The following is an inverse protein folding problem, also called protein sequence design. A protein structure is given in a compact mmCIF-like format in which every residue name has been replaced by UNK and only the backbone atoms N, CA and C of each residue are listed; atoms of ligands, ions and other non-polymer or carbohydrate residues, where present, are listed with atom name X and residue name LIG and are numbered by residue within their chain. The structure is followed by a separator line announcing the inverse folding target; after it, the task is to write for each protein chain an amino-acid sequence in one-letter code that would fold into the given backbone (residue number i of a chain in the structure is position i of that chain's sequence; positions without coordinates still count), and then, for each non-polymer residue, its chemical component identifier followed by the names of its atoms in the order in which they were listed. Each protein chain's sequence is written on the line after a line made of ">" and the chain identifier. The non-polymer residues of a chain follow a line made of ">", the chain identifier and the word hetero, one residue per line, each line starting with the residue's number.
data_IF_006633759452
#
_entry.id   IF_006633759452
#
_cell.length_a   1.000
_cell.length_b   1.000
_cell.length_c   1.000
_cell.angle_alpha   90.00
_cell.angle_beta   90.00
_cell.angle_gamma   90.00
#
_symmetry.space_group_name_H-M   'P 1'
#
loop_
_entity.id
_entity.type
_entity.pdbx_description
1 polymer ?
#
# COMPACT_ATOMS: atom_id res chain seq x y z
N UNK A 1 -67.20 -26.20 -7.57
CA UNK A 1 -66.07 -26.89 -8.09
C UNK A 1 -64.89 -25.79 -7.52
N UNK A 2 -64.56 -25.99 -6.61
CA UNK A 2 -63.93 -26.50 -5.49
C UNK A 2 -63.81 -26.51 -3.92
N UNK A 3 -63.27 -26.62 -2.55
CA UNK A 3 -63.54 -25.99 -1.97
C UNK A 3 -61.35 -25.89 -1.58
N UNK A 4 -61.17 -24.76 -0.78
CA UNK A 4 -59.55 -24.94 -0.55
C UNK A 4 -60.18 -25.25 1.26
N UNK A 5 -59.73 -25.73 1.34
CA UNK A 5 -59.35 -26.27 2.92
C UNK A 5 -57.66 -26.77 2.99
N UNK A 6 -57.38 -25.40 3.00
CA UNK A 6 -56.11 -25.18 4.12
C UNK A 6 -55.73 -24.94 5.51
N UNK A 7 -56.03 -26.01 6.39
CA UNK A 7 -55.47 -26.21 7.44
C UNK A 7 -54.06 -25.51 7.47
N UNK A 8 -54.23 -24.29 8.16
CA UNK A 8 -53.26 -23.72 9.47
C UNK A 8 -53.16 -24.51 10.44
N UNK A 9 -52.57 -25.45 10.51
CA UNK A 9 -51.74 -25.82 12.12
C UNK A 9 -51.17 -24.79 12.76
N UNK A 10 -51.63 -24.42 14.13
CA UNK A 10 -50.95 -23.84 14.73
C UNK A 10 -49.30 -24.18 14.88
N UNK A 11 -48.29 -23.46 14.57
CA UNK A 11 -47.13 -24.17 14.50
C UNK A 11 -46.52 -24.49 13.12
N UNK A 12 -47.49 -24.16 11.54
CA UNK A 12 -46.78 -24.34 10.93
C UNK A 12 -47.11 -23.16 9.67
N UNK A 13 -46.42 -22.18 9.93
CA UNK A 13 -46.83 -20.44 9.38
C UNK A 13 -45.83 -20.63 8.64
N UNK A 14 -45.79 -20.89 7.01
CA UNK A 14 -44.78 -21.11 6.52
C UNK A 14 -44.95 -19.19 5.66
N UNK A 15 -43.32 -19.08 5.71
CA UNK A 15 -43.39 -17.48 4.74
C UNK A 15 -43.67 -17.84 3.26
N UNK A 16 -44.90 -17.30 2.72
CA UNK A 16 -44.59 -17.47 1.07
C UNK A 16 -44.14 -16.19 0.71
N UNK A 17 -44.47 -14.64 1.07
CA UNK A 17 -43.53 -13.99 0.58
C UNK A 17 -42.83 -12.76 1.14
N UNK A 18 -41.44 -12.38 0.79
CA UNK A 18 -40.84 -11.56 1.45
C UNK A 18 -41.19 -10.13 1.37
N UNK A 19 -40.56 -9.27 2.40
CA UNK A 19 -40.79 -7.58 2.11
C UNK A 19 -40.02 -7.04 0.92
N UNK A 20 -39.56 -6.36 0.34
CA UNK A 20 -38.94 -5.76 -0.86
C UNK A 20 -37.46 -6.06 0.29
N UNK A 21 -36.57 -6.56 -0.50
CA UNK A 21 -35.08 -6.51 -0.48
C UNK A 21 -34.72 -7.78 0.27
N UNK A 22 -35.59 -8.60 0.75
CA UNK A 22 -35.59 -9.96 1.40
C UNK A 22 -36.00 -10.93 0.29
N UNK A 23 -35.08 -12.27 0.66
CA UNK A 23 -35.31 -13.22 -0.21
C UNK A 23 -35.40 -14.32 1.05
N UNK A 24 -36.36 -15.54 0.03
CA UNK A 24 -36.67 -16.57 1.01
C UNK A 24 -35.16 -17.75 1.04
N UNK A 25 -35.11 -18.11 2.22
CA UNK A 25 -33.83 -19.10 1.99
C UNK A 25 -34.34 -20.13 1.69
N UNK A 26 -33.76 -20.96 0.88
CA UNK A 26 -34.12 -22.25 0.58
C UNK A 26 -34.39 -23.58 0.78
N UNK A 27 -34.05 -23.51 2.17
CA UNK A 27 -33.88 -24.57 3.21
C UNK A 27 -34.46 -23.90 3.98
N UNK A 28 -35.00 -22.96 4.16
CA UNK A 28 -36.02 -22.19 5.31
C UNK A 28 -37.28 -21.26 5.15
N UNK A 29 -38.20 -22.06 5.55
CA UNK A 29 -39.62 -21.24 5.00
C UNK A 29 -40.06 -20.34 5.96
N UNK A 30 -39.61 -20.32 7.15
CA UNK A 30 -40.01 -19.68 7.85
C UNK A 30 -39.20 -17.63 8.60
N UNK A 31 -38.09 -18.31 7.39
CA UNK A 31 -37.41 -16.75 7.42
C UNK A 31 -37.01 -16.65 6.49
N UNK A 32 -37.31 -15.06 5.99
CA UNK A 32 -36.77 -14.04 4.90
C UNK A 32 -34.96 -13.25 5.36
N UNK A 33 -34.27 -13.75 4.37
CA UNK A 33 -33.00 -12.84 4.56
C UNK A 33 -33.19 -11.61 3.95
N UNK A 34 -32.10 -11.16 3.80
CA UNK A 34 -31.82 -9.52 3.38
C UNK A 34 -31.16 -10.03 1.93
N UNK A 35 -31.20 -8.89 1.08
CA UNK A 35 -30.54 -9.52 -0.35
C UNK A 35 -29.65 -8.31 0.05
N UNK A 36 -28.30 -9.18 -0.33
CA UNK A 36 -27.06 -7.89 -0.90
C UNK A 36 -26.15 -8.01 -1.99
N UNK A 37 -26.37 -7.11 -2.76
CA UNK A 37 -25.30 -7.41 -3.89
C UNK A 37 -23.60 -6.96 -3.42
N UNK A 38 -23.09 -8.06 -3.17
CA UNK A 38 -21.73 -8.09 -2.45
C UNK A 38 -21.52 -8.54 -0.84
N UNK A 39 -20.94 -8.17 -0.35
CA UNK A 39 -20.63 -8.75 0.99
C UNK A 39 -20.20 -10.36 1.25
N UNK A 40 -18.94 -10.57 0.40
CA UNK A 40 -18.14 -12.49 1.05
C UNK A 40 -17.47 -11.90 2.51
N UNK A 41 -17.60 -11.10 2.58
CA UNK A 41 -16.33 -10.88 3.60
C UNK A 41 -17.10 -9.79 5.27
N UNK A 42 -18.91 -10.11 4.92
CA UNK A 42 -19.33 -9.33 5.55
C UNK A 42 -20.69 -10.05 6.55
N UNK A 43 -21.78 -9.33 7.25
CA UNK A 43 -23.04 -10.03 7.47
C UNK A 43 -24.04 -8.97 6.69
N UNK A 44 -24.69 -9.56 6.24
CA UNK A 44 -25.74 -8.47 5.08
C UNK A 44 -26.83 -8.40 6.42
N UNK A 45 -26.74 -7.38 7.21
CA UNK A 45 -27.73 -7.01 8.34
C UNK A 45 -28.86 -6.48 7.71
N UNK A 46 -29.65 -5.88 6.77
CA UNK A 46 -29.96 -5.26 5.97
C UNK A 46 -30.23 -5.17 4.29
N UNK A 47 -31.15 -4.90 2.96
CA UNK A 47 -31.18 -5.29 2.01
C UNK A 47 -30.34 -3.96 1.94
N UNK A 48 -29.23 -4.16 0.79
CA UNK A 48 -27.68 -3.50 0.71
C UNK A 48 -27.14 -3.02 1.81
N UNK A 49 -27.36 -3.81 2.86
CA UNK A 49 -26.33 -3.03 4.24
C UNK A 49 -25.77 -4.22 4.82
N UNK A 50 -24.33 -3.84 4.45
CA UNK A 50 -23.58 -5.23 4.54
C UNK A 50 -22.14 -4.73 5.89
N UNK A 51 -22.69 -5.53 7.20
CA UNK A 51 -21.90 -5.22 8.03
C UNK A 51 -20.47 -5.81 7.93
N UNK A 52 -19.11 -5.60 7.82
CA UNK A 52 -18.01 -6.32 7.76
C UNK A 52 -17.36 -6.73 8.97
N UNK A 53 -17.11 -8.28 8.58
CA UNK A 53 -16.18 -9.18 9.90
C UNK A 53 -14.95 -8.46 10.52
N UNK A 54 -14.65 -8.80 11.66
CA UNK A 54 -13.34 -8.04 11.99
C UNK A 54 -12.31 -8.52 10.76
N UNK A 55 -11.22 -7.73 10.67
CA UNK A 55 -9.84 -7.20 10.02
C UNK A 55 -10.37 -7.09 8.47
N UNK A 56 -12.22 -6.49 8.00
CA UNK A 56 -12.41 -6.31 7.10
C UNK A 56 -12.82 -4.88 6.92
N UNK A 57 -12.93 -3.96 6.12
CA UNK A 57 -14.13 -2.76 6.01
C UNK A 57 -14.52 -2.69 4.75
N UNK A 58 -15.75 -1.57 4.62
CA UNK A 58 -16.01 -1.01 3.45
C UNK A 58 -15.43 -0.39 2.84
N UNK A 59 -15.90 -0.88 1.79
CA UNK A 59 -14.83 0.19 0.36
C UNK A 59 -15.37 1.62 0.32
N UNK A 60 -15.59 2.22 0.32
CA UNK A 60 -16.24 3.55 -0.26
C UNK A 60 -15.34 4.53 -0.95
N UNK A 61 -15.93 3.75 -2.45
CA UNK A 61 -15.07 4.36 -3.21
C UNK A 61 -16.07 5.60 -3.74
N UNK A 62 -15.16 6.97 -3.15
CA UNK A 62 -15.68 8.57 -3.54
C UNK A 62 -15.30 9.13 -4.14
N UNK A 63 -14.84 8.54 -5.10
CA UNK A 63 -14.19 9.06 -6.67
C UNK A 63 -14.89 9.14 -7.86
N UNK A 64 -15.70 8.35 -8.08
CA UNK A 64 -17.42 8.47 -8.77
C UNK A 64 -18.27 9.24 -8.37
N UNK A 65 -18.58 10.27 -8.98
CA UNK A 65 -19.85 10.71 -8.56
C UNK A 65 -21.66 9.85 -8.78
N UNK A 66 -21.53 8.61 -9.17
CA UNK A 66 -22.29 7.85 -9.31
C UNK A 66 -22.22 6.14 -8.24
N UNK A 67 -21.44 6.56 -7.71
CA UNK A 67 -20.73 5.34 -7.02
C UNK A 67 -21.76 3.80 -6.09
N UNK A 68 -22.17 3.11 -7.08
CA UNK A 68 -22.44 2.12 -6.73
C UNK A 68 -21.35 1.90 -5.45
N UNK A 69 -22.24 1.92 -4.65
CA UNK A 69 -21.78 1.13 -3.37
C UNK A 69 -21.43 -0.33 -3.74
N UNK A 70 -19.85 -0.35 -3.76
CA UNK A 70 -19.28 -2.09 -4.00
C UNK A 70 -19.33 -2.50 -2.45
N UNK A 71 -20.75 -3.03 -2.02
CA UNK A 71 -21.00 -3.55 -0.60
C UNK A 71 -20.04 -4.73 -0.01
N UNK A 72 -19.16 -4.33 -0.82
CA UNK A 72 -17.55 -5.60 -0.52
C UNK A 72 -16.66 -5.07 0.40
N UNK A 73 -16.87 -6.57 1.51
CA UNK A 73 -15.81 -6.38 2.70
C UNK A 73 -14.57 -6.29 2.40
N UNK A 74 -13.09 -5.39 2.47
CA UNK A 74 -12.36 -5.48 1.46
C UNK A 74 -11.26 -5.52 3.32
N UNK A 75 -10.50 -6.88 3.06
CA UNK A 75 -9.19 -6.84 4.20
C UNK A 75 -8.41 -4.95 4.38
N UNK A 76 -8.04 -5.34 5.94
CA UNK A 76 -7.64 -3.79 6.22
C UNK A 76 -6.45 -4.20 6.54
N UNK A 77 -5.37 -3.51 6.33
CA UNK A 77 -4.15 -3.73 6.60
C UNK A 77 -3.79 -2.37 7.57
N UNK A 78 -3.68 -2.30 9.15
CA UNK A 78 -3.32 -1.83 9.90
C UNK A 78 -2.88 -0.22 9.87
N UNK A 79 -1.77 -0.35 9.11
CA UNK A 79 -0.91 1.11 8.77
C UNK A 79 -0.61 1.17 7.16
N UNK A 80 -1.91 0.50 6.26
CA UNK A 80 -2.09 0.47 4.53
C UNK A 80 -0.99 0.00 3.96
N UNK A 81 -0.86 -0.34 2.80
CA UNK A 81 -0.49 -0.92 1.80
C UNK A 81 -0.40 -0.27 0.44
N UNK A 82 0.70 0.46 0.68
CA UNK A 82 1.17 1.30 -0.02
C UNK A 82 1.94 0.76 -1.32
N UNK A 83 1.99 0.29 -2.31
CA UNK A 83 2.24 -0.28 -3.93
C UNK A 83 2.04 -1.76 -2.92
N UNK A 84 1.52 -2.37 -2.62
CA UNK A 84 0.88 -3.64 -2.36
C UNK A 84 -0.60 -3.40 -2.41
N UNK A 85 -1.14 -5.13 -2.53
CA UNK A 85 -2.29 -5.65 -2.37
C UNK A 85 -2.35 -6.26 -0.84
N UNK A 86 -3.41 -5.99 -0.06
CA UNK A 86 -3.66 -6.17 1.41
C UNK A 86 -4.53 -7.65 1.35
N UNK A 87 -4.08 -8.70 1.75
CA UNK A 87 -4.14 -10.18 1.60
C UNK A 87 -5.21 -10.23 2.86
N UNK A 88 -6.41 -11.43 2.87
CA UNK A 88 -6.89 -12.10 3.94
C UNK A 88 -6.51 -11.92 5.27
N UNK A 89 -5.20 -12.10 5.36
CA UNK A 89 -4.48 -12.38 6.41
C UNK A 89 -4.20 -10.96 7.37
N UNK A 90 -4.31 -9.89 6.68
CA UNK A 90 -3.36 -8.50 6.75
C UNK A 90 -1.91 -8.51 6.23
N UNK A 91 -1.55 -9.65 5.82
CA UNK A 91 -0.28 -8.95 5.52
C UNK A 91 -0.40 -8.15 3.69
N UNK A 92 0.51 -7.52 3.35
CA UNK A 92 1.03 -6.90 2.31
C UNK A 92 1.66 -7.66 1.08
N UNK A 93 1.06 -7.81 -0.10
CA UNK A 93 1.71 -8.22 -0.89
C UNK A 93 2.16 -7.42 -1.89
N UNK A 94 3.80 -6.78 -1.97
CA UNK A 94 4.12 -5.88 -2.85
C UNK A 94 4.20 -6.21 -4.14
N UNK A 95 4.33 -4.81 -4.92
CA UNK A 95 4.21 -4.54 -6.17
C UNK A 95 5.45 -4.42 -6.34
N UNK A 96 6.08 -4.80 -7.76
CA UNK A 96 7.74 -5.21 -8.38
C UNK A 96 8.37 -3.81 -7.72
N UNK A 97 9.36 -4.10 -7.65
CA UNK A 97 10.72 -3.16 -7.27
C UNK A 97 10.12 -2.98 -5.37
N UNK A 98 9.58 -3.82 -4.82
CA UNK A 98 9.13 -3.64 -3.69
C UNK A 98 9.27 -4.88 -2.78
N UNK A 99 9.53 -4.71 -1.27
CA UNK A 99 9.92 -6.01 -0.80
C UNK A 99 8.97 -5.64 0.55
N UNK A 100 8.47 -6.90 1.20
CA UNK A 100 7.37 -6.83 2.51
C UNK A 100 8.33 -6.55 4.12
N UNK A 101 8.24 -5.66 4.64
CA UNK A 101 8.53 -5.13 6.01
C UNK A 101 9.10 -6.68 6.70
N UNK A 102 9.54 -6.58 7.62
CA UNK A 102 9.64 -7.72 8.66
C UNK A 102 8.44 -8.42 9.34
N UNK A 103 7.56 -7.41 9.67
CA UNK A 103 5.77 -7.87 10.47
C UNK A 103 5.32 -8.26 8.64
N UNK A 104 5.49 -7.79 7.95
CA UNK A 104 4.61 -7.81 6.55
C UNK A 104 3.49 -7.07 6.66
N UNK A 105 3.67 -5.65 7.17
CA UNK A 105 2.29 -5.01 7.52
C UNK A 105 2.61 -3.44 6.55
N UNK A 106 3.75 -3.80 5.58
CA UNK A 106 3.84 -2.38 4.65
C UNK A 106 5.04 -3.05 3.43
N UNK A 107 4.66 -2.41 2.14
CA UNK A 107 5.34 -2.54 1.22
C UNK A 107 6.67 -1.52 1.42
N UNK A 108 8.56 -1.78 1.62
CA UNK A 108 9.62 -1.21 1.14
C UNK A 108 10.12 -1.45 0.01
N UNK A 109 10.98 0.13 -0.36
CA UNK A 109 11.77 0.05 -1.71
C UNK A 109 12.78 -1.09 -1.47
N UNK A 110 12.87 -2.08 -2.58
CA UNK A 110 13.83 -2.44 -2.82
C UNK A 110 15.15 -1.71 -3.25
N UNK A 111 16.17 -1.36 -1.62
CA UNK A 111 17.39 -0.63 -2.66
C UNK A 111 18.36 -1.62 -2.31
N UNK A 112 18.72 -1.76 -3.83
CA UNK A 112 19.97 -3.01 -3.88
C UNK A 112 21.07 -1.57 -3.52
N UNK A 113 21.48 -0.95 -3.11
CA UNK A 113 22.07 0.11 -2.36
C UNK A 113 22.49 0.37 -1.20
N UNK A 114 21.03 -0.55 -0.66
CA UNK A 114 20.96 -0.21 0.96
C UNK A 114 20.03 1.28 1.35
N UNK A 115 19.75 1.63 2.16
CA UNK A 115 18.78 2.22 3.16
C UNK A 115 19.76 2.94 4.28
N UNK A 116 19.62 4.68 3.80
CA UNK A 116 20.08 5.39 4.70
C UNK A 116 18.68 5.72 5.86
N UNK A 117 19.22 5.16 7.09
CA UNK A 117 18.47 5.11 8.24
C UNK A 117 17.85 6.04 8.68
N UNK A 118 18.66 7.29 8.34
CA UNK A 118 19.23 8.41 8.90
C UNK A 118 17.81 9.38 8.09
N UNK A 119 17.99 9.11 7.05
CA UNK A 119 17.35 10.09 5.49
C UNK A 119 15.81 9.20 4.78
N UNK A 120 15.56 8.34 5.40
CA UNK A 120 14.62 6.87 5.29
C UNK A 120 15.21 7.57 3.36
N UNK A 121 16.10 6.96 2.73
CA UNK A 121 15.85 7.53 1.32
C UNK A 121 17.20 5.88 1.04
N UNK A 122 16.73 5.56 -0.44
CA UNK A 122 17.55 4.32 -0.48
C UNK A 122 19.11 5.22 -0.98
N UNK A 123 19.93 4.59 -0.94
CA UNK A 123 21.06 4.80 -1.82
C UNK A 123 22.26 4.16 -1.37
N UNK A 124 23.44 4.26 -1.95
CA UNK A 124 24.50 2.92 -1.30
C UNK A 124 25.35 4.22 -0.19
N UNK A 125 25.56 3.62 0.97
CA UNK A 125 26.35 3.70 2.11
C UNK A 125 27.82 4.03 2.11
N UNK A 126 28.31 5.43 2.59
CA UNK A 126 29.17 5.90 2.20
C UNK A 126 29.96 6.03 3.75
N UNK A 127 30.84 5.00 4.41
CA UNK A 127 31.22 5.54 5.31
C UNK A 127 32.21 6.93 5.34
N UNK A 128 32.15 7.69 6.55
CA UNK A 128 32.71 9.25 6.10
C UNK A 128 31.82 10.03 4.81
N UNK A 129 31.03 9.64 4.16
CA UNK A 129 30.82 10.30 3.10
C UNK A 129 31.61 10.60 1.52
N UNK A 130 31.16 11.06 0.46
CA UNK A 130 32.23 11.37 -0.35
C UNK A 130 32.51 12.87 -0.95
N UNK A 131 32.25 13.16 -0.13
CA UNK A 131 32.80 15.16 0.08
C UNK A 131 32.04 15.45 -1.22
N UNK A 132 32.82 15.97 -2.54
CA UNK A 132 32.47 16.95 -3.33
C UNK A 132 31.98 15.52 -4.53
N UNK A 133 31.59 14.76 -4.20
CA UNK A 133 30.87 13.38 -5.23
C UNK A 133 29.51 12.54 -4.90
N UNK A 134 29.60 12.11 -5.46
CA UNK A 134 28.32 10.84 -5.03
C UNK A 134 28.77 9.66 -4.92
N UNK A 135 27.79 9.12 -3.82
CA UNK A 135 27.80 7.34 -3.64
C UNK A 135 27.32 6.74 -4.58
N UNK A 136 28.04 6.13 -5.24
CA UNK A 136 27.91 4.87 -6.41
C UNK A 136 27.53 3.74 -6.50
N UNK A 137 28.05 2.94 -5.05
CA UNK A 137 28.47 2.08 -4.90
C UNK A 137 28.60 1.75 -3.08
N UNK A 138 28.74 0.93 -2.53
CA UNK A 138 29.14 0.62 -1.78
C UNK A 138 30.76 1.19 -1.24
N UNK A 139 30.84 2.18 -0.28
CA UNK A 139 32.07 2.91 -0.31
C UNK A 139 32.67 3.10 -1.25
N UNK A 140 31.54 4.25 -2.36
CA UNK A 140 32.43 3.98 -3.51
C UNK A 140 31.62 5.51 -4.10
N UNK A 141 32.22 6.38 -4.39
CA UNK A 141 32.66 7.32 -4.81
C UNK A 141 32.76 7.83 -6.20
N UNK A 142 31.74 8.48 -6.82
CA UNK A 142 32.24 9.33 -8.39
C UNK A 142 32.16 11.08 -8.11
N UNK A 143 33.71 11.54 -8.07
CA UNK A 143 34.17 12.77 -7.76
C UNK A 143 33.35 13.47 -8.97
N UNK A 144 33.06 14.73 -8.31
CA UNK A 144 33.46 15.80 -9.41
C UNK A 144 34.40 16.28 -10.17
N UNK A 145 34.35 16.60 -11.55
CA UNK A 145 34.95 17.49 -12.36
C UNK A 145 36.25 17.84 -11.12
N UNK A 146 37.25 17.16 -11.48
CA UNK A 146 38.50 18.58 -11.03
C UNK A 146 38.87 18.05 -9.51
N UNK A 147 38.24 16.05 -9.24
CA UNK A 147 38.42 16.20 -7.39
C UNK A 147 38.83 14.25 -8.25
N UNK A 148 39.33 13.66 -7.33
CA UNK A 148 39.95 12.41 -7.02
C UNK A 148 39.68 11.61 -5.86
N UNK A 149 39.35 10.11 -6.05
CA UNK A 149 39.16 9.71 -4.99
C UNK A 149 40.39 9.21 -4.47
N UNK A 150 40.09 9.59 -2.77
CA UNK A 150 41.54 9.05 -2.02
C UNK A 150 40.49 8.75 -0.33
N UNK A 151 41.33 7.10 -0.56
CA UNK A 151 40.54 6.37 1.26
C UNK A 151 39.22 7.00 1.18
N UNK A 152 37.96 6.65 0.13
CA UNK A 152 36.59 7.14 0.09
C UNK A 152 35.88 8.36 0.56
N UNK A 153 37.56 9.24 0.09
CA UNK A 153 36.71 10.65 0.30
C UNK A 153 37.24 11.40 -1.23
N UNK A 154 36.16 12.06 -2.03
CA UNK A 154 36.76 12.75 -3.07
C UNK A 154 37.39 13.91 -2.86
N UNK A 155 38.76 14.32 -3.34
CA UNK A 155 39.87 15.42 -2.66
C UNK A 155 40.63 15.83 -3.84
N UNK A 156 40.55 17.58 -3.87
CA UNK A 156 40.97 18.03 -4.64
C UNK A 156 41.86 17.09 -5.70
N UNK A 157 41.71 17.45 -6.98
CA UNK A 157 43.12 16.76 -7.79
C UNK A 157 44.11 17.62 -8.28
N UNK A 158 45.04 17.99 -7.54
CA UNK A 158 45.99 18.86 -7.86
C UNK A 158 47.74 17.65 -8.83
N UNK A 159 47.88 17.90 -9.62
CA UNK A 159 48.59 17.49 -10.80
C UNK A 159 49.73 18.55 -10.43
N UNK A 160 50.19 19.14 -10.02
CA UNK A 160 51.14 20.29 -9.80
C UNK A 160 51.30 20.68 -8.06
N UNK A 161 50.88 19.86 -7.52
CA UNK A 161 51.25 20.04 -6.07
C UNK A 161 49.90 21.24 -5.76
N UNK A 162 49.53 21.38 -4.29
CA UNK A 162 48.78 22.33 -3.95
C UNK A 162 49.90 23.42 -2.95
N UNK A 163 50.32 24.38 -3.31
CA UNK A 163 50.93 25.62 -2.38
C UNK A 163 50.18 26.38 -1.81
N UNK A 164 50.00 26.61 -0.75
CA UNK A 164 49.19 27.25 0.07
C UNK A 164 48.41 28.28 -0.51
N UNK A 165 47.14 27.43 -0.89
CA UNK A 165 45.57 28.08 -1.12
C UNK A 165 44.75 27.16 -1.51
N UNK A 166 43.10 27.50 -0.94
CA UNK A 166 42.26 27.21 -1.55
C UNK A 166 41.83 27.29 -3.14
N UNK A 167 41.35 25.57 -3.25
CA UNK A 167 41.28 25.58 -4.31
C UNK A 167 39.99 25.92 -5.02
N UNK A 168 40.29 26.72 -6.38
CA UNK A 168 39.32 27.69 -7.82
C UNK A 168 38.90 26.83 -8.49
N UNK A 169 37.67 26.10 -8.58
CA UNK A 169 36.94 25.31 -9.88
C UNK A 169 37.56 26.21 -11.15
N UNK A 170 37.79 25.83 -12.45
CA UNK A 170 37.99 26.30 -13.13
C UNK A 170 36.88 27.20 -14.14
N UNK A 171 35.92 26.83 -13.40
CA UNK A 171 34.18 27.48 -14.00
C UNK A 171 34.38 28.87 -13.46
N UNK A 172 34.92 29.73 -12.45
CA UNK A 172 35.22 31.02 -11.76
C UNK A 172 36.27 31.80 -12.13
N UNK A 173 37.35 31.18 -13.21
CA UNK A 173 38.55 31.64 -13.60
C UNK A 173 37.97 32.79 -14.95
N UNK A 174 36.72 33.15 -14.84
CA UNK A 174 35.87 33.80 -16.08
C UNK A 174 35.26 35.12 -16.13
N UNK A 175 35.64 35.78 -14.82
CA UNK A 175 35.06 37.68 -14.35
C UNK A 175 36.08 37.74 -13.50
N UNK A 176 36.88 38.63 -13.93
CA UNK A 176 37.22 40.08 -13.10
C UNK A 176 38.41 40.74 -13.71
N UNK A 177 38.50 41.22 -14.75
CA UNK A 177 39.38 42.33 -15.31
C UNK A 177 40.83 41.55 -16.28
#
# INVERSE_FOLDING_TARGET
>A
MAPIYGETREGYSKIEVCCSGYARKPHSHYECHPVCDGCEHGNCTAPGVCECKRGYILLRDTTQPQHSIVNDCVPTCPLGCLNGICTNTGVCSCNAGTVPSKDGRYCLPHCTGGCDEKTNKCGYYCEGGCGEGSCIGPNTCSCKPGYKLQRNTCIPDCPKGCLNGEYVPANLAGHWI
#
